data_IF_541369783748
#
_entry.id   IF_541369783748
#
_cell.length_a   1.000
_cell.length_b   1.000
_cell.length_c   1.000
_cell.angle_alpha   90.00
_cell.angle_beta   90.00
_cell.angle_gamma   90.00
#
_symmetry.space_group_name_H-M   'P 1'
#
loop_
_entity.id
_entity.type
_entity.pdbx_description
1 polymer ?
#
# COMPACT_ATOMS: atom_id res chain seq x y z
N UNK A 1 -28.25 28.16 -7.47
CA UNK A 1 -28.57 26.67 -7.48
C UNK A 1 -27.68 26.20 -6.51
N UNK A 2 -28.14 26.17 -5.24
CA UNK A 2 -27.21 25.30 -4.40
C UNK A 2 -27.14 23.97 -4.58
N UNK A 3 -26.55 22.99 -4.69
CA UNK A 3 -25.62 21.80 -4.45
C UNK A 3 -26.13 21.52 -3.56
N UNK A 4 -27.67 20.64 -2.86
CA UNK A 4 -27.42 20.15 -1.61
C UNK A 4 -26.69 19.63 -1.73
N UNK A 5 -25.55 19.23 -0.13
CA UNK A 5 -25.02 18.02 0.43
C UNK A 5 -25.59 16.81 -0.15
N UNK A 6 -25.91 15.77 -1.03
CA UNK A 6 -26.05 14.60 -0.96
C UNK A 6 -24.63 14.44 0.14
N UNK A 7 -25.74 13.98 0.95
CA UNK A 7 -24.35 12.64 1.66
C UNK A 7 -24.74 11.31 0.92
N UNK A 8 -23.57 10.72 0.52
CA UNK A 8 -23.71 10.04 -0.29
C UNK A 8 -23.86 8.73 0.84
N UNK A 9 -25.03 7.44 1.03
CA UNK A 9 -24.76 6.87 1.88
C UNK A 9 -23.79 6.01 2.24
N UNK A 10 -23.20 5.61 3.25
CA UNK A 10 -22.28 4.96 3.31
C UNK A 10 -21.89 2.97 2.75
N UNK A 11 -23.33 2.67 2.59
CA UNK A 11 -23.57 1.40 2.02
C UNK A 11 -23.56 2.03 0.94
N UNK A 12 -23.37 2.78 -0.21
CA UNK A 12 -23.34 3.21 -1.52
C UNK A 12 -21.47 2.70 -1.52
N UNK A 13 -21.17 3.81 -0.47
CA UNK A 13 -19.23 4.40 -0.63
C UNK A 13 -18.19 2.75 -0.28
N UNK A 14 -18.70 2.56 0.96
CA UNK A 14 -18.05 1.43 1.42
C UNK A 14 -17.48 0.56 0.43
N UNK A 15 -19.15 -0.29 -0.04
CA UNK A 15 -19.02 -1.36 -1.03
C UNK A 15 -17.93 -0.95 -2.74
N UNK A 16 -18.11 0.30 -2.87
CA UNK A 16 -17.64 0.74 -3.82
C UNK A 16 -15.80 1.12 -3.86
N UNK A 17 -15.40 1.47 -2.47
CA UNK A 17 -13.90 1.32 -2.45
C UNK A 17 -13.43 -0.24 -1.87
N UNK A 18 -13.96 -0.99 -1.35
CA UNK A 18 -13.64 -2.56 -1.18
C UNK A 18 -13.96 -3.02 -2.48
N UNK A 19 -14.62 -2.90 -3.76
CA UNK A 19 -14.50 -3.27 -5.30
C UNK A 19 -12.90 -2.50 -6.01
N UNK A 20 -12.85 -1.61 -5.70
CA UNK A 20 -11.30 -0.73 -6.07
C UNK A 20 -10.47 -1.53 -5.65
N UNK A 21 -10.16 -1.62 -4.43
CA UNK A 21 -9.07 -2.81 -3.40
C UNK A 21 -9.37 -3.79 -4.31
N UNK A 22 -10.26 -4.54 -4.56
CA UNK A 22 -10.13 -6.07 -5.28
C UNK A 22 -9.97 -6.20 -6.63
N UNK A 23 -10.32 -4.85 -7.53
CA UNK A 23 -9.88 -4.62 -9.00
C UNK A 23 -8.45 -4.41 -9.23
N UNK A 24 -7.79 -3.86 -8.39
CA UNK A 24 -6.06 -3.30 -7.63
C UNK A 24 -5.44 -5.01 -7.55
N UNK A 25 -5.64 -5.75 -6.82
CA UNK A 25 -5.06 -7.01 -6.66
C UNK A 25 -5.39 -7.82 -7.36
N UNK A 26 -7.01 -7.85 -8.03
CA UNK A 26 -6.87 -8.96 -9.60
C UNK A 26 -6.11 -8.27 -10.24
N UNK A 27 -5.76 -7.01 -10.44
CA UNK A 27 -4.91 -6.60 -11.99
C UNK A 27 -3.33 -7.03 -11.43
N UNK A 28 -2.88 -7.05 -9.95
CA UNK A 28 -1.43 -7.68 -9.63
C UNK A 28 -1.38 -9.18 -9.89
N UNK A 29 -2.53 -9.62 -9.66
CA UNK A 29 -2.58 -11.57 -10.10
C UNK A 29 -2.16 -11.52 -11.21
N UNK A 30 -3.26 -11.09 -12.13
CA UNK A 30 -2.83 -11.17 -13.94
C UNK A 30 -1.90 -10.75 -14.46
N UNK A 31 -0.52 -9.17 -13.85
CA UNK A 31 0.37 -8.94 -13.58
C UNK A 31 1.67 -9.85 -13.71
N UNK A 32 1.56 -10.37 -12.52
CA UNK A 32 2.45 -10.68 -11.69
C UNK A 32 2.90 -12.39 -12.28
N UNK A 33 4.38 -12.47 -12.01
CA UNK A 33 4.59 -13.85 -12.67
C UNK A 33 5.59 -14.55 -11.48
N UNK A 34 5.68 -14.03 -10.61
CA UNK A 34 5.89 -14.60 -9.01
C UNK A 34 4.73 -16.15 -8.60
N UNK A 35 5.27 -16.87 -8.60
CA UNK A 35 3.99 -18.04 -7.71
C UNK A 35 3.95 -17.29 -6.59
N UNK A 36 4.38 -16.77 -5.28
CA UNK A 36 3.79 -16.28 -4.39
C UNK A 36 2.80 -15.38 -4.38
N UNK A 37 2.59 -14.81 -5.04
CA UNK A 37 1.78 -14.00 -5.71
C UNK A 37 0.67 -14.55 -6.42
N UNK A 38 0.89 -15.25 -7.53
CA UNK A 38 -0.36 -15.82 -8.10
C UNK A 38 -0.64 -16.93 -7.61
N UNK A 39 -0.34 -17.98 -6.79
CA UNK A 39 -0.22 -19.12 -6.48
C UNK A 39 -0.99 -18.88 -4.74
N UNK A 40 -0.05 -17.96 -4.56
CA UNK A 40 0.00 -17.96 -2.20
C UNK A 40 -0.72 -17.13 -2.37
N UNK A 41 -0.99 -15.64 -2.80
CA UNK A 41 -1.41 -14.77 -2.90
C UNK A 41 -1.02 -13.90 -1.72
N UNK A 42 0.20 -13.79 -1.69
CA UNK A 42 1.28 -12.94 -0.79
C UNK A 42 1.37 -11.70 -1.32
N UNK A 43 0.32 -10.88 -1.14
CA UNK A 43 0.30 -9.70 -1.40
C UNK A 43 -0.83 -8.96 -0.79
N UNK A 44 -1.28 -7.71 -1.24
CA UNK A 44 -2.22 -6.72 -0.96
C UNK A 44 -2.35 -5.64 -1.14
N UNK A 45 -3.49 -5.08 -1.53
CA UNK A 45 -3.99 -3.61 -1.58
C UNK A 45 -4.90 -3.10 -0.56
N UNK A 46 -4.91 -2.03 -0.62
CA UNK A 46 -5.37 -1.17 0.40
C UNK A 46 -6.10 0.56 -0.08
N UNK A 47 -6.90 1.38 0.35
CA UNK A 47 -7.27 2.72 0.25
C UNK A 47 -7.04 3.28 1.57
N UNK A 48 -6.27 4.30 1.92
CA UNK A 48 -6.30 5.19 3.02
C UNK A 48 -6.66 6.56 2.65
N UNK A 49 -7.31 7.25 3.54
CA UNK A 49 -7.84 8.29 3.61
C UNK A 49 -6.42 9.65 3.50
N UNK A 50 -7.00 10.95 3.64
CA UNK A 50 -5.64 11.70 3.41
C UNK A 50 -5.03 11.90 4.79
N UNK A 51 -5.22 11.18 5.86
CA UNK A 51 -4.50 11.18 7.24
C UNK A 51 -4.12 10.25 7.11
N UNK A 52 -4.12 9.05 6.11
CA UNK A 52 -3.62 7.57 6.34
C UNK A 52 -4.10 6.76 7.22
N UNK A 53 -5.62 6.89 7.66
CA UNK A 53 -6.28 5.52 7.93
C UNK A 53 -7.03 4.93 6.89
N UNK A 54 -6.67 3.74 7.79
CA UNK A 54 -7.54 2.67 6.44
C UNK A 54 -8.79 2.86 6.13
N UNK A 55 -9.58 2.85 4.91
CA UNK A 55 -11.17 3.03 4.93
C UNK A 55 -11.42 2.19 4.25
N UNK A 56 -10.66 0.87 3.21
CA UNK A 56 -11.14 -0.40 2.85
C UNK A 56 -9.83 -1.37 2.14
N UNK A 57 -9.97 -2.63 2.14
CA UNK A 57 -8.93 -3.60 1.81
C UNK A 57 -9.55 -4.72 0.93
N UNK A 58 -8.36 -5.03 0.22
CA UNK A 58 -8.93 -6.35 -0.67
C UNK A 58 -8.89 -7.23 -0.01
N UNK A 59 -10.00 -7.95 -0.55
CA UNK A 59 -10.84 -9.74 0.43
C UNK A 59 -9.52 -10.37 0.07
N UNK A 60 -8.79 -10.04 -0.95
CA UNK A 60 -7.96 -11.16 -2.21
C UNK A 60 -6.56 -11.53 -1.42
N UNK A 61 -6.35 -10.92 -0.35
CA UNK A 61 -4.97 -10.84 -0.04
C UNK A 61 -4.66 -11.52 1.26
N UNK A 62 -3.07 -11.57 1.61
CA UNK A 62 -2.81 -12.14 2.63
C UNK A 62 -3.52 -11.04 3.98
N UNK A 63 -4.08 -11.97 5.24
CA UNK A 63 -4.07 -11.16 6.26
C UNK A 63 -3.30 -10.48 6.72
N UNK A 64 -1.93 -10.98 7.00
CA UNK A 64 -0.96 -10.19 7.59
C UNK A 64 -0.39 -9.27 7.21
N UNK A 65 -0.44 -8.77 5.59
CA UNK A 65 -0.53 -7.31 4.89
C UNK A 65 -1.38 -6.89 5.49
N UNK A 66 -3.05 -6.61 5.39
CA UNK A 66 -3.79 -5.99 5.46
C UNK A 66 -3.87 -5.63 7.07
N UNK A 67 -3.41 -6.32 8.07
CA UNK A 67 -3.63 -5.86 9.91
C UNK A 67 -2.32 -4.92 9.39
N UNK A 68 -1.03 -4.74 8.92
CA UNK A 68 -0.17 -3.86 9.15
C UNK A 68 -0.63 -2.51 8.58
N UNK A 69 -1.99 -1.94 7.51
CA UNK A 69 -1.59 -1.04 6.76
C UNK A 69 -2.43 0.18 7.67
N UNK A 70 -2.99 -0.06 8.59
CA UNK A 70 -3.28 1.16 9.83
C UNK A 70 -2.32 2.23 9.99
N UNK A 71 -0.67 0.51 10.53
CA UNK A 71 0.17 1.67 10.87
C UNK A 71 1.01 2.11 10.03
N UNK A 72 1.79 1.58 8.57
CA UNK A 72 1.88 2.14 7.55
C UNK A 72 1.18 3.48 7.03
N UNK A 73 0.40 3.43 6.98
CA UNK A 73 -0.89 4.85 6.79
C UNK A 73 -0.03 5.52 7.65
N UNK A 74 -0.25 5.64 9.02
CA UNK A 74 0.47 6.22 10.11
C UNK A 74 1.91 7.16 9.84
N UNK A 75 2.76 6.03 9.27
CA UNK A 75 4.01 6.26 9.44
C UNK A 75 4.19 6.96 7.98
N UNK A 76 3.30 6.82 7.13
CA UNK A 76 3.30 7.58 5.84
C UNK A 76 2.85 9.00 5.61
N UNK A 77 2.23 9.42 6.53
CA UNK A 77 1.67 10.96 6.97
C UNK A 77 2.48 11.52 7.64
N UNK A 78 3.39 10.74 8.40
CA UNK A 78 4.27 11.45 9.46
C UNK A 78 5.68 11.66 8.58
N UNK A 79 5.84 10.70 7.48
CA UNK A 79 6.98 11.08 6.84
C UNK A 79 7.25 12.06 5.66
N UNK A 80 5.66 11.90 4.96
CA UNK A 80 5.29 12.75 4.12
C UNK A 80 3.67 13.32 4.36
N UNK A 81 4.04 14.53 5.28
CA UNK A 81 2.93 15.34 5.32
C UNK A 81 1.75 15.42 4.20
N UNK A 82 0.45 15.48 4.34
CA UNK A 82 -0.30 15.82 3.15
C UNK A 82 -0.32 17.09 2.41
N UNK A 83 0.39 18.58 2.59
CA UNK A 83 0.57 19.47 2.23
C UNK A 83 2.21 19.51 1.39
N UNK A 84 2.56 18.55 1.35
CA UNK A 84 4.21 17.98 0.46
C UNK A 84 3.87 17.25 -0.29
N UNK A 85 2.55 16.35 -0.31
CA UNK A 85 2.27 15.30 -1.16
C UNK A 85 1.60 16.07 -2.63
N UNK A 86 2.76 15.62 -3.95
CA UNK A 86 1.84 16.57 -5.30
C UNK A 86 1.25 15.01 -5.98
N UNK A 87 0.66 15.34 -6.95
CA UNK A 87 0.43 14.51 -7.97
C UNK A 87 1.79 14.17 -8.69
N UNK A 88 1.27 12.58 -8.94
CA UNK A 88 2.27 11.96 -9.77
C UNK A 88 3.86 11.66 -9.12
N UNK A 89 3.74 11.63 -7.38
CA UNK A 89 4.08 10.77 -6.08
C UNK A 89 4.04 9.97 -6.25
N UNK A 90 5.13 9.14 -6.19
CA UNK A 90 5.36 7.38 -6.02
C UNK A 90 5.98 7.70 -4.48
N UNK A 91 5.36 6.49 -3.35
CA UNK A 91 6.63 6.26 -2.10
C UNK A 91 6.41 4.52 -2.25
N UNK A 92 7.87 4.58 -1.57
CA UNK A 92 8.03 2.85 -1.25
C UNK A 92 8.97 2.80 -0.07
N UNK A 93 8.45 1.90 0.68
CA UNK A 93 9.03 1.15 1.97
C UNK A 93 9.14 -0.11 1.96
N UNK A 94 10.56 -0.93 2.40
CA UNK A 94 10.36 -2.60 2.87
C UNK A 94 10.66 -2.43 4.47
N UNK A 95 10.94 -1.56 5.49
CA UNK A 95 11.29 -1.23 6.05
C UNK A 95 10.50 -1.85 7.39
N UNK A 96 10.95 -2.86 8.19
CA UNK A 96 10.21 -3.89 8.56
C UNK A 96 9.26 -3.39 10.27
N UNK A 97 10.19 -2.48 10.52
CA UNK A 97 9.66 -1.31 11.56
C UNK A 97 8.37 -0.62 11.30
N UNK A 98 8.57 0.06 10.09
CA UNK A 98 7.63 0.66 9.06
C UNK A 98 6.25 -0.04 8.75
N UNK A 99 6.37 -1.51 8.15
CA UNK A 99 6.18 -1.88 7.22
C UNK A 99 4.95 -3.11 7.97
N UNK A 100 5.65 -4.03 7.09
CA UNK A 100 4.69 -5.47 8.14
C UNK A 100 5.71 -6.01 8.55
N UNK A 101 6.66 -6.09 8.84
CA UNK A 101 7.72 -7.12 10.00
C UNK A 101 8.55 -7.87 9.08
N UNK A 102 8.22 -7.55 7.32
CA UNK A 102 9.41 -8.42 6.24
C UNK A 102 10.18 -7.59 5.54
N UNK A 103 11.09 -7.82 5.55
CA UNK A 103 11.92 -7.10 4.60
C UNK A 103 11.35 -7.03 2.79
N UNK A 104 10.97 -8.77 2.77
CA UNK A 104 10.77 -9.00 1.17
C UNK A 104 8.97 -8.61 0.79
N UNK A 105 8.46 -7.61 1.75
CA UNK A 105 7.37 -6.91 1.75
C UNK A 105 7.43 -5.82 1.06
N UNK A 106 7.47 -5.35 -0.28
CA UNK A 106 7.56 -4.28 -0.50
C UNK A 106 6.11 -3.23 -1.07
N UNK A 107 6.63 -2.10 0.03
CA UNK A 107 4.82 -1.20 -0.01
C UNK A 107 5.36 -0.32 -1.13
N UNK A 108 4.62 -0.08 -2.29
CA UNK A 108 4.28 1.08 -3.02
C UNK A 108 2.82 1.71 -2.58
N UNK A 109 2.94 2.84 -2.92
CA UNK A 109 2.06 4.04 -2.54
C UNK A 109 1.85 5.13 -3.32
N UNK A 110 0.23 5.22 -3.81
CA UNK A 110 0.40 7.10 -5.01
C UNK A 110 -1.16 7.59 -4.09
N UNK A 111 -0.49 8.41 -4.33
CA UNK A 111 -1.68 9.33 -3.90
C UNK A 111 -2.54 9.75 -4.94
N UNK A 112 -3.68 9.88 -4.73
CA UNK A 112 -5.30 10.02 -5.30
C UNK A 112 -5.83 11.79 -4.98
N UNK A 113 -5.78 12.35 -5.92
CA UNK A 113 -6.25 13.65 -5.96
C UNK A 113 -7.40 13.93 -6.47
N UNK A 114 -8.28 15.14 -6.40
CA UNK A 114 -9.50 15.06 -7.05
C UNK A 114 -9.66 16.53 -6.96
N UNK A 115 -9.95 17.29 -8.19
CA UNK A 115 -9.70 19.05 -8.49
C UNK A 115 -8.34 19.85 -7.57
N UNK A 116 -7.46 18.89 -7.58
CA UNK A 116 -6.32 19.30 -6.90
C UNK A 116 -6.14 19.10 -5.39
N UNK A 117 -6.96 18.31 -4.82
CA UNK A 117 -7.25 18.12 -3.56
C UNK A 117 -6.65 16.82 -3.14
N UNK A 118 -5.68 16.12 -2.39
CA UNK A 118 -5.74 15.12 -2.08
C UNK A 118 -7.05 14.27 -1.19
N UNK A 119 -6.98 13.33 -1.50
CA UNK A 119 -8.23 12.41 -1.30
C UNK A 119 -7.89 10.86 -0.38
N UNK A 120 -6.72 10.87 -0.94
CA UNK A 120 -6.05 9.88 -0.28
C UNK A 120 -5.16 9.02 -0.94
N UNK A 121 -4.86 8.03 -0.54
CA UNK A 121 -3.44 6.90 -1.12
C UNK A 121 -4.06 5.41 -1.32
N UNK A 122 -3.71 5.20 -2.36
CA UNK A 122 -3.83 3.43 -3.18
C UNK A 122 -2.78 2.99 -2.48
N UNK A 123 -2.50 1.81 -2.11
CA UNK A 123 -1.48 0.95 -1.59
C UNK A 123 -1.75 -0.26 -1.88
N UNK A 124 -0.19 -1.02 -2.34
CA UNK A 124 -0.28 -2.51 -2.58
C UNK A 124 1.22 -2.72 -1.75
N UNK A 125 1.20 -3.75 -1.49
CA UNK A 125 2.66 -4.57 -0.78
C UNK A 125 2.41 -5.63 -1.60
N UNK A 126 3.41 -6.82 -2.45
CA UNK A 126 3.65 -7.54 -2.60
C UNK A 126 4.80 -8.55 -1.90
N UNK A 127 4.82 -9.53 -1.88
CA UNK A 127 6.42 -10.76 -1.15
C UNK A 127 6.83 -10.96 -2.62
N UNK A 128 7.99 -10.04 -2.38
CA UNK A 128 9.12 -10.37 -3.66
C UNK A 128 10.20 -11.34 -3.46
N UNK A 129 10.04 -12.32 -4.44
CA UNK A 129 11.07 -13.47 -4.10
C UNK A 129 12.79 -13.18 -3.72
N UNK A 130 13.07 -12.79 -4.28
CA UNK A 130 14.06 -12.12 -3.87
C UNK A 130 14.34 -10.25 -3.77
N UNK A 131 15.29 -10.18 -2.37
CA UNK A 131 15.46 -9.09 -2.23
C UNK A 131 17.11 -8.67 -1.93
N UNK A 132 18.04 -9.82 -2.54
CA UNK A 132 19.54 -9.88 -2.51
C UNK A 132 19.76 -10.41 -1.16
N UNK A 133 19.22 -10.88 -0.65
CA UNK A 133 19.67 -11.70 1.20
C UNK A 133 19.13 -13.21 1.15
N UNK A 134 18.98 -13.33 2.23
CA UNK A 134 18.90 -15.38 2.56
C UNK A 134 17.44 -15.10 2.39
N UNK A 135 17.41 -16.02 1.14
CA UNK A 135 15.99 -16.56 1.12
C UNK A 135 15.49 -17.60 2.14
N UNK A 136 14.53 -17.35 2.57
CA UNK A 136 13.62 -17.67 3.93
C UNK A 136 14.25 -17.66 5.26
N UNK A 137 13.77 -16.58 5.73
CA UNK A 137 13.78 -15.52 6.82
C UNK A 137 13.80 -16.66 8.09
N UNK A 138 13.81 -17.95 8.54
CA UNK A 138 13.60 -18.95 9.28
C UNK A 138 14.85 -19.28 9.50
N UNK A 139 16.11 -18.79 8.88
CA UNK A 139 17.83 -19.07 8.78
C UNK A 139 18.45 -17.77 9.18
N UNK A 140 17.56 -16.55 9.18
CA UNK A 140 18.08 -15.42 9.12
C UNK A 140 18.21 -15.19 10.70
N UNK A 141 19.30 -14.92 11.36
CA UNK A 141 19.73 -13.89 12.52
C UNK A 141 19.67 -12.69 13.18
N UNK A 142 19.55 -12.50 12.14
CA UNK A 142 19.44 -10.67 11.84
C UNK A 142 18.67 -10.13 10.63
N UNK A 143 17.87 -8.94 10.84
CA UNK A 143 17.15 -8.33 9.81
C UNK A 143 17.71 -8.49 8.53
N UNK A 144 19.21 -7.79 8.94
CA UNK A 144 20.02 -7.21 7.79
C UNK A 144 20.29 -8.63 6.46
N UNK A 145 20.27 -9.73 7.31
CA UNK A 145 20.77 -10.70 6.55
C UNK A 145 19.08 -11.36 5.70
N UNK A 146 18.19 -10.60 5.53
CA UNK A 146 17.04 -11.04 5.03
C UNK A 146 17.31 -9.89 3.48
N UNK A 147 17.83 -9.19 3.55
CA UNK A 147 18.24 -8.31 1.98
C UNK A 147 18.46 -6.61 2.45
N UNK A 148 17.97 -5.97 0.94
CA UNK A 148 17.98 -4.89 0.93
C UNK A 148 16.62 -4.12 1.75
N UNK A 149 17.17 -3.41 3.04
CA UNK A 149 15.97 -2.68 3.37
C UNK A 149 15.72 -0.93 2.95
N UNK A 150 15.02 -0.78 2.39
CA UNK A 150 14.16 0.23 1.53
C UNK A 150 13.54 1.35 2.98
N UNK A 151 13.93 3.03 3.30
CA UNK A 151 12.95 3.28 4.12
C UNK A 151 11.84 4.10 3.49
N UNK A 152 11.38 4.53 4.20
CA UNK A 152 9.95 5.67 3.95
C UNK A 152 10.75 6.44 2.67
N UNK A 153 10.67 6.68 1.46
CA UNK A 153 11.12 7.42 0.36
C UNK A 153 10.34 7.83 -0.49
N UNK A 154 10.18 8.66 -1.10
CA UNK A 154 10.22 8.94 -2.46
C UNK A 154 10.28 8.56 -3.49
N UNK A 155 10.07 7.30 -3.91
CA UNK A 155 10.73 6.90 -5.18
C UNK A 155 10.44 7.81 -6.49
N UNK A 156 8.92 8.26 -6.95
CA UNK A 156 8.98 9.03 -7.82
C UNK A 156 8.19 10.81 -7.12
N UNK A 157 9.06 11.82 -7.77
CA UNK A 157 8.25 13.44 -7.18
C UNK A 157 8.17 13.74 -8.70
N UNK A 158 6.59 13.97 -8.29
CA UNK A 158 5.80 14.83 -9.29
C UNK A 158 5.66 13.93 -10.74
N UNK A 159 6.31 12.32 -10.60
CA UNK A 159 6.02 11.70 -11.91
C UNK A 159 7.77 11.88 -12.31
N UNK A 160 8.37 11.85 -12.08
CA UNK A 160 10.24 12.04 -12.12
C UNK A 160 10.94 10.90 -11.12
#
# INVERSE_FOLDING_TARGET
MTLRNTELPLDVIWPRLIAIADEMATTMFRTAFSHDVVEVHDMSTGLLDDRGHLMAQTWLGATGHTGCMPAFGANLVEAFPPETVKPGDVFICNDPWLCNGQTADIFITTPAFHKGKLIGFSVNTIHHVDIGGRKGSGLSEEVFEEGLIIPMLRLYDAGE
#
